data_IF_472040425187
#
_entry.id   IF_472040425187
#
_cell.length_a   1.000
_cell.length_b   1.000
_cell.length_c   1.000
_cell.angle_alpha   90.00
_cell.angle_beta   90.00
_cell.angle_gamma   90.00
#
_symmetry.space_group_name_H-M   'P 1'
#
loop_
_entity.id
_entity.type
_entity.pdbx_description
1 polymer ?
#
# COMPACT_ATOMS: atom_id res chain seq x y z
N UNK A 1 -13.90 -0.74 3.50
CA UNK A 1 -12.68 -1.72 3.04
C UNK A 1 -12.39 -2.01 1.72
N UNK A 2 -11.08 -1.93 1.63
CA UNK A 2 -10.26 -2.12 0.52
C UNK A 2 -10.49 -3.66 -0.79
N UNK A 3 -11.21 -3.10 -1.49
CA UNK A 3 -11.61 -4.38 -2.72
C UNK A 3 -10.51 -5.51 -2.76
N UNK A 4 -11.17 -6.95 -3.50
CA UNK A 4 -10.79 -7.69 -3.35
C UNK A 4 -9.62 -7.86 -4.71
N UNK A 5 -8.34 -7.77 -4.26
CA UNK A 5 -7.06 -7.60 -5.24
C UNK A 5 -5.75 -7.75 -4.95
N UNK A 6 -5.48 -9.01 -5.15
CA UNK A 6 -3.93 -9.53 -4.64
C UNK A 6 -2.86 -8.85 -5.31
N UNK A 7 -2.51 -8.41 -6.65
CA UNK A 7 -1.80 -7.58 -6.63
C UNK A 7 -2.17 -6.03 -7.10
N UNK A 8 -1.44 -5.09 -6.87
CA UNK A 8 -1.16 -3.61 -6.13
C UNK A 8 -0.40 -3.37 -7.36
N UNK A 9 -0.94 -2.48 -8.23
CA UNK A 9 -0.09 -1.76 -9.11
C UNK A 9 0.32 0.05 -8.05
N UNK A 10 1.75 0.29 -8.63
CA UNK A 10 2.14 1.59 -7.82
C UNK A 10 1.96 2.20 -9.37
N UNK A 11 1.82 3.50 -9.21
CA UNK A 11 0.70 4.46 -10.17
C UNK A 11 1.86 5.66 -9.62
N UNK A 12 2.78 6.00 -10.43
CA UNK A 12 3.67 7.62 -10.56
C UNK A 12 3.48 8.61 -11.14
N UNK A 13 2.64 8.42 -12.15
CA UNK A 13 2.96 9.16 -13.02
C UNK A 13 0.92 9.74 -14.03
N UNK A 14 0.59 10.61 -14.25
CA UNK A 14 -0.61 10.40 -15.29
C UNK A 14 -0.97 9.70 -16.11
N UNK A 15 0.18 9.63 -17.09
CA UNK A 15 0.15 8.64 -17.92
C UNK A 15 -0.15 7.06 -17.82
N UNK A 16 0.61 6.87 -16.80
CA UNK A 16 0.21 5.58 -15.88
C UNK A 16 -0.73 5.31 -15.47
N UNK A 17 -1.34 6.38 -14.81
CA UNK A 17 -2.35 6.98 -14.39
C UNK A 17 -3.77 6.08 -15.55
N UNK A 18 -3.62 7.09 -16.68
CA UNK A 18 -4.41 6.55 -17.97
C UNK A 18 -4.57 5.59 -18.25
N UNK A 19 -3.31 4.74 -18.34
CA UNK A 19 -2.89 3.45 -18.73
C UNK A 19 -3.64 2.28 -17.50
N UNK A 20 -3.09 2.89 -16.03
CA UNK A 20 -4.56 1.85 -15.22
C UNK A 20 -5.95 2.06 -15.45
N UNK A 21 -6.38 3.44 -15.86
CA UNK A 21 -7.79 3.09 -15.20
C UNK A 21 -8.62 2.53 -16.76
N UNK A 22 -7.54 1.75 -18.03
CA UNK A 22 -7.78 1.29 -19.09
C UNK A 22 -8.30 -0.45 -18.87
N UNK A 23 -7.70 -0.54 -17.49
CA UNK A 23 -7.63 -2.26 -16.29
C UNK A 23 -9.14 -2.16 -15.79
N UNK A 24 -9.15 -3.83 -15.50
CA UNK A 24 -10.28 -3.67 -14.96
C UNK A 24 -9.92 -3.60 -13.23
N UNK A 25 -8.55 -3.40 -12.86
CA UNK A 25 -8.37 -3.08 -11.55
C UNK A 25 -8.59 -2.58 -10.87
N UNK A 26 -9.67 -2.81 -10.31
CA UNK A 26 -10.46 -2.06 -8.42
C UNK A 26 -9.46 -1.09 -7.45
N UNK A 27 -7.83 -1.02 -7.78
CA UNK A 27 -7.30 -0.11 -6.56
C UNK A 27 -5.85 -0.09 -7.16
N UNK A 28 -5.06 1.07 -7.07
CA UNK A 28 -3.91 0.97 -6.88
C UNK A 28 -3.36 1.98 -5.70
N UNK A 29 -1.66 2.26 -5.44
CA UNK A 29 -1.29 3.14 -4.79
C UNK A 29 -0.88 3.97 -5.90
N UNK A 30 -1.11 5.49 -5.35
CA UNK A 30 -0.73 6.55 -5.49
C UNK A 30 0.75 7.04 -4.78
N UNK A 31 1.96 7.05 -5.54
CA UNK A 31 3.18 8.24 -5.11
C UNK A 31 3.45 8.42 -6.12
N UNK A 32 4.70 9.30 -5.66
CA UNK A 32 5.59 10.51 -6.59
C UNK A 32 4.68 11.56 -6.99
N UNK A 33 3.26 11.53 -6.96
CA UNK A 33 2.78 12.46 -7.41
C UNK A 33 3.25 14.23 -6.61
N UNK A 34 2.76 15.43 -7.12
CA UNK A 34 2.48 16.77 -6.12
C UNK A 34 1.40 17.02 -5.69
N UNK A 35 1.24 17.34 -4.48
CA UNK A 35 0.19 17.63 -3.72
C UNK A 35 -0.91 18.05 -5.01
N UNK A 36 -0.40 19.10 -5.44
CA UNK A 36 -1.50 19.94 -6.50
C UNK A 36 -2.01 18.63 -7.66
N UNK A 37 -1.44 17.62 -7.89
CA UNK A 37 -2.07 16.45 -8.70
C UNK A 37 -2.63 16.16 -7.91
N UNK A 38 -2.84 15.80 -6.86
CA UNK A 38 -2.78 14.64 -6.11
C UNK A 38 -4.83 14.36 -6.26
N UNK A 39 -5.07 15.55 -6.33
CA UNK A 39 -6.47 15.29 -6.18
C UNK A 39 -7.64 15.09 -7.05
N UNK A 40 -6.69 15.51 -8.48
CA UNK A 40 -7.43 15.20 -9.76
C UNK A 40 -7.12 13.44 -10.42
N UNK A 41 -6.08 13.33 -9.40
CA UNK A 41 -5.45 12.03 -9.52
C UNK A 41 -6.82 10.91 -9.32
N UNK A 42 -7.08 11.48 -7.50
CA UNK A 42 -8.02 10.54 -6.80
C UNK A 42 -9.80 11.15 -7.35
N UNK A 43 -10.16 12.32 -7.67
CA UNK A 43 -10.91 12.33 -8.46
C UNK A 43 -11.11 11.51 -9.43
N UNK A 44 -10.23 11.12 -11.04
CA UNK A 44 -10.10 10.54 -11.91
C UNK A 44 -10.09 9.21 -11.88
N UNK A 45 -9.62 8.82 -10.74
CA UNK A 45 -9.76 7.23 -10.27
C UNK A 45 -11.05 6.98 -9.66
N UNK A 46 -12.16 7.96 -9.06
CA UNK A 46 -13.32 7.91 -8.77
C UNK A 46 -14.38 7.92 -9.43
N UNK A 47 -14.48 8.57 -10.05
CA UNK A 47 -14.77 8.51 -11.86
C UNK A 47 -14.70 7.47 -12.98
N UNK A 48 -14.36 6.45 -12.15
CA UNK A 48 -13.95 4.96 -12.87
C UNK A 48 -14.47 4.29 -11.75
N UNK A 49 -14.76 4.46 -10.63
CA UNK A 49 -14.91 3.05 -9.63
C UNK A 49 -14.16 2.78 -9.16
N UNK A 50 -12.69 3.32 -9.02
CA UNK A 50 -11.67 2.88 -8.55
C UNK A 50 -11.22 3.26 -7.23
N UNK A 51 -10.91 3.01 -6.40
CA UNK A 51 -9.99 2.85 -4.91
C UNK A 51 -8.44 3.81 -5.35
N UNK A 52 -7.97 4.50 -4.74
CA UNK A 52 -6.92 4.96 -4.36
C UNK A 52 -6.19 4.89 -3.19
N UNK A 53 -5.16 4.44 -2.49
CA UNK A 53 -4.61 3.68 -1.65
C UNK A 53 -3.24 4.86 -1.79
N UNK A 54 -3.08 6.42 -0.89
CA UNK A 54 -1.89 7.04 -1.06
C UNK A 54 -0.73 6.97 0.23
N UNK A 55 0.25 6.87 -1.10
CA UNK A 55 1.39 6.27 0.09
C UNK A 55 2.30 8.30 0.19
N UNK A 56 1.86 8.33 1.60
CA UNK A 56 1.88 9.75 2.06
C UNK A 56 3.42 10.22 1.87
N UNK A 57 4.26 9.57 2.52
CA UNK A 57 5.78 9.70 2.58
C UNK A 57 6.73 10.30 1.16
N UNK A 58 5.41 9.56 -0.14
CA UNK A 58 6.08 9.87 -1.43
C UNK A 58 5.39 11.11 -2.07
N UNK A 59 3.96 11.58 -1.45
CA UNK A 59 3.68 12.86 -2.42
C UNK A 59 4.51 14.06 -2.01
N UNK A 60 5.18 14.65 -3.25
CA UNK A 60 5.84 15.94 -3.10
C UNK A 60 4.86 17.43 -3.14
N UNK A 61 5.28 17.97 -1.93
CA UNK A 61 5.06 19.46 -1.35
C UNK A 61 3.64 18.61 0.03
N UNK A 62 3.67 17.91 0.26
CA UNK A 62 3.12 17.17 1.47
C UNK A 62 4.05 16.75 2.62
N UNK A 63 3.51 17.57 3.79
CA UNK A 63 4.15 16.40 4.81
C UNK A 63 3.77 15.33 5.42
N UNK A 64 4.71 14.43 5.58
CA UNK A 64 4.19 13.29 6.22
C UNK A 64 3.88 12.78 7.52
N UNK A 65 2.75 13.67 8.26
CA UNK A 65 2.44 13.60 9.29
C UNK A 65 0.92 13.58 9.63
N UNK A 66 0.41 13.89 11.10
CA UNK A 66 -0.82 13.50 11.25
C UNK A 66 -2.09 14.47 10.30
N UNK A 67 -1.27 15.86 10.53
CA UNK A 67 -1.90 16.90 9.15
C UNK A 67 -1.68 16.88 7.75
N UNK A 68 -0.86 16.17 7.56
CA UNK A 68 -0.99 15.93 5.93
C UNK A 68 -1.93 14.41 5.69
N UNK A 69 -1.78 13.95 6.47
CA UNK A 69 -2.36 12.33 7.05
C UNK A 69 -4.54 12.96 6.74
N UNK A 70 -4.68 14.02 7.94
CA UNK A 70 -6.20 14.48 8.04
C UNK A 70 -6.51 14.97 6.81
N UNK A 71 -5.66 16.18 6.02
CA UNK A 71 -5.82 16.60 4.41
C UNK A 71 -5.77 15.51 3.64
N UNK A 72 -5.31 14.67 3.51
CA UNK A 72 -5.78 13.80 2.16
C UNK A 72 -6.95 13.03 2.63
N UNK A 73 -7.27 12.33 4.12
CA UNK A 73 -8.06 12.36 4.33
C UNK A 73 -9.58 13.11 4.09
N UNK A 74 -9.65 13.59 4.50
CA UNK A 74 -10.74 14.55 4.85
C UNK A 74 -11.01 15.37 3.48
N UNK A 75 -10.10 16.08 2.59
CA UNK A 75 -9.97 17.04 2.06
C UNK A 75 -10.14 16.46 0.48
N UNK A 76 -8.94 14.98 0.41
CA UNK A 76 -8.89 14.74 -1.00
C UNK A 76 -9.59 13.42 -1.06
N UNK A 77 -10.08 13.12 0.20
CA UNK A 77 -11.04 11.24 0.23
C UNK A 77 -9.85 10.33 -0.41
N UNK A 78 -8.97 10.00 -0.05
CA UNK A 78 -8.32 8.68 -0.52
C UNK A 78 -8.86 7.77 0.55
N UNK A 79 -8.66 6.75 -0.08
CA UNK A 79 -9.62 5.62 0.28
C UNK A 79 -8.80 4.45 1.23
N UNK A 80 -7.29 4.80 1.05
CA UNK A 80 -7.11 4.38 2.44
C UNK A 80 -4.96 4.84 2.30
N UNK A 81 -4.62 4.82 3.45
CA UNK A 81 -3.09 5.51 3.58
C UNK A 81 -1.96 4.46 3.50
N UNK A 82 -1.65 4.70 2.91
CA UNK A 82 0.13 3.30 3.17
C UNK A 82 1.36 4.73 3.67
N UNK A 83 1.88 4.04 4.57
CA UNK A 83 2.78 5.47 5.98
C UNK A 83 3.98 4.14 6.50
N UNK A 84 4.87 3.99 6.57
CA UNK A 84 5.76 3.50 7.76
C UNK A 84 5.96 4.26 8.94
N UNK A 85 5.03 5.47 9.23
CA UNK A 85 5.06 6.53 10.47
C UNK A 85 3.23 6.02 11.29
N UNK A 86 3.82 6.13 12.75
CA UNK A 86 3.28 5.41 13.32
C UNK A 86 1.86 6.54 13.56
N UNK A 87 2.34 7.77 13.45
CA UNK A 87 1.34 9.13 13.61
C UNK A 87 0.40 8.75 12.28
N UNK A 88 0.59 9.13 11.39
CA UNK A 88 0.07 8.29 10.21
C UNK A 88 -0.70 7.53 10.22
N UNK A 89 -0.67 6.37 10.85
CA UNK A 89 -1.82 5.46 11.21
C UNK A 89 -2.63 5.40 12.23
N UNK A 90 -2.47 5.98 13.23
CA UNK A 90 -2.98 6.78 14.05
C UNK A 90 -4.29 7.72 13.21
N UNK A 91 -3.80 8.64 12.87
CA UNK A 91 -4.60 9.80 12.01
C UNK A 91 -5.83 8.87 11.30
N UNK A 92 -5.54 7.88 10.67
CA UNK A 92 -6.26 7.30 9.60
C UNK A 92 -7.31 6.36 10.42
N UNK A 93 -6.84 5.07 11.32
CA UNK A 93 -7.72 4.84 12.08
C UNK A 93 -8.81 5.67 12.55
N UNK A 94 -8.27 6.75 13.19
CA UNK A 94 -9.18 7.46 14.27
C UNK A 94 -10.24 8.10 13.01
N UNK A 95 -10.40 8.42 11.76
CA UNK A 95 -10.59 9.09 11.01
C UNK A 95 -11.66 7.30 10.13
N UNK A 96 -11.45 6.44 10.42
CA UNK A 96 -12.00 5.22 10.04
C UNK A 96 -11.59 4.72 8.55
N UNK A 97 -10.38 5.40 8.09
CA UNK A 97 -9.64 5.15 7.04
C UNK A 97 -8.31 3.95 7.04
N UNK A 98 -9.00 3.41 6.25
CA UNK A 98 -7.90 1.55 5.98
C UNK A 98 -6.36 1.94 6.18
N UNK A 99 -6.01 1.81 6.89
CA UNK A 99 -4.49 2.27 6.75
C UNK A 99 -3.48 0.67 7.20
N UNK A 100 -2.27 1.37 5.88
CA UNK A 100 -0.95 0.05 5.69
C UNK A 100 -0.11 0.29 6.29
N UNK A 101 0.34 -0.32 7.45
CA UNK A 101 1.70 0.31 7.92
C UNK A 101 2.47 -0.64 7.23
N UNK A 102 3.45 0.45 6.40
CA UNK A 102 4.92 -0.24 5.50
C UNK A 102 6.27 -0.36 7.07
N UNK A 103 6.81 -1.39 6.63
CA UNK A 103 8.24 -2.11 7.38
C UNK A 103 8.82 -2.28 6.57
N UNK A 104 10.20 -1.88 6.65
CA UNK A 104 11.68 -2.15 6.25
C UNK A 104 12.29 -3.20 7.05
N UNK A 105 12.44 -4.13 6.63
CA UNK A 105 13.17 -5.14 7.13
C UNK A 105 14.94 -5.09 6.83
N UNK A 106 15.37 -4.18 7.29
CA UNK A 106 16.92 -4.56 7.11
C UNK A 106 17.35 -5.52 7.91
N UNK A 107 17.38 -5.99 9.32
CA UNK A 107 17.88 -6.49 10.50
C UNK A 107 16.90 -7.43 11.40
N UNK A 108 17.27 -7.51 12.17
CA UNK A 108 16.61 -8.51 13.61
C UNK A 108 15.94 -7.30 14.31
N UNK A 109 16.26 -6.23 14.38
CA UNK A 109 15.92 -5.27 15.33
C UNK A 109 14.70 -4.31 14.59
N UNK A 110 14.99 -4.08 13.27
CA UNK A 110 14.19 -3.73 12.34
C UNK A 110 12.82 -4.46 12.35
N UNK A 111 12.50 -5.95 12.23
CA UNK A 111 12.15 -7.16 12.40
C UNK A 111 11.17 -7.08 13.66
N UNK A 112 11.99 -6.91 14.20
CA UNK A 112 11.44 -6.91 16.19
C UNK A 112 10.39 -5.72 15.66
N UNK A 113 10.77 -4.68 15.74
CA UNK A 113 10.25 -3.17 16.32
C UNK A 113 8.77 -3.21 15.33
N UNK A 114 9.04 -4.05 13.84
CA UNK A 114 7.86 -3.83 13.33
C UNK A 114 6.60 -4.54 13.72
N UNK A 115 6.60 -5.89 14.27
CA UNK A 115 6.17 -6.58 15.15
C UNK A 115 5.72 -5.96 16.01
N UNK A 116 6.46 -5.20 17.10
CA UNK A 116 5.76 -4.16 18.09
C UNK A 116 4.92 -3.17 18.14
N UNK A 117 5.12 -2.85 16.47
CA UNK A 117 4.31 -1.62 15.92
C UNK A 117 3.19 -2.29 15.19
N UNK A 118 2.97 -2.89 14.74
CA UNK A 118 1.96 -4.04 14.47
C UNK A 118 0.59 -4.17 15.47
N UNK A 119 1.54 -4.70 16.55
CA UNK A 119 0.62 -5.03 17.40
C UNK A 119 0.09 -3.99 18.32
N UNK A 120 1.36 -2.90 18.86
CA UNK A 120 0.12 -1.30 19.23
C UNK A 120 -0.42 -0.97 18.04
N UNK A 121 -0.27 -0.59 17.31
CA UNK A 121 -0.95 0.31 16.10
C UNK A 121 -2.17 0.03 15.56
N UNK A 122 -2.13 -1.78 15.28
CA UNK A 122 -3.26 -2.69 14.52
C UNK A 122 -3.69 -2.35 13.48
N UNK A 123 -3.22 -2.23 12.64
CA UNK A 123 -3.46 -0.89 11.40
C UNK A 123 -4.32 -2.46 10.57
N UNK A 124 -4.75 -1.88 9.39
CA UNK A 124 -5.52 -2.88 8.81
C UNK A 124 -4.90 -4.13 7.85
N UNK A 125 -3.76 -3.24 7.66
CA UNK A 125 -2.36 -4.28 6.83
C UNK A 125 -1.18 -4.12 6.87
N UNK A 126 -0.51 -5.10 7.17
CA UNK A 126 1.14 -4.93 7.45
C UNK A 126 2.11 -4.79 5.82
N UNK A 127 2.84 -3.89 5.55
CA UNK A 127 3.56 -4.14 3.89
C UNK A 127 5.00 -4.21 4.25
N UNK A 128 5.62 -5.41 4.12
CA UNK A 128 6.82 -5.82 4.28
C UNK A 128 7.92 -5.53 2.98
N UNK A 129 9.10 -4.83 3.38
CA UNK A 129 9.85 -4.71 1.99
C UNK A 129 10.94 -4.88 3.01
N UNK A 130 11.90 -5.39 1.77
CA UNK A 130 11.65 -5.81 0.46
C UNK A 130 11.16 -6.77 0.84
N UNK A 131 10.03 -7.73 -0.35
CA UNK A 131 9.92 -8.92 -0.29
C UNK A 131 10.40 -9.84 -0.56
N UNK A 132 11.70 -10.45 -0.75
CA UNK A 132 12.66 -11.45 -0.84
C UNK A 132 12.81 -11.70 0.88
N UNK A 133 12.13 -10.61 1.99
CA UNK A 133 12.37 -10.82 3.53
C UNK A 133 10.99 -12.18 4.06
N UNK A 134 10.56 -12.62 2.92
CA UNK A 134 9.17 -13.43 3.59
C UNK A 134 9.39 -14.57 4.04
N UNK A 135 10.53 -15.24 4.05
CA UNK A 135 10.80 -16.52 4.37
C UNK A 135 11.28 -16.20 5.54
N UNK A 136 11.47 -15.43 6.02
CA UNK A 136 11.99 -14.83 7.88
C UNK A 136 10.99 -14.05 8.70
N UNK A 137 10.05 -13.58 8.09
CA UNK A 137 8.60 -13.42 8.51
C UNK A 137 7.40 -14.22 8.57
N UNK A 138 7.80 -15.40 8.23
CA UNK A 138 6.84 -16.51 7.99
C UNK A 138 6.05 -16.58 9.18
N UNK A 139 6.84 -16.94 10.60
CA UNK A 139 6.20 -16.87 11.57
C UNK A 139 4.98 -15.31 11.78
N UNK A 140 5.09 -14.53 11.41
CA UNK A 140 4.55 -13.22 11.44
C UNK A 140 3.43 -13.70 10.84
N UNK A 141 3.95 -14.18 9.90
CA UNK A 141 2.44 -14.22 8.53
C UNK A 141 1.33 -15.03 9.24
N UNK A 142 1.56 -16.14 9.68
CA UNK A 142 0.85 -16.78 10.63
C UNK A 142 0.06 -16.00 11.84
N UNK A 143 0.28 -15.41 12.52
CA UNK A 143 -0.06 -14.72 13.64
C UNK A 143 -0.41 -13.20 13.59
N UNK A 144 -0.21 -12.72 12.49
CA UNK A 144 -0.52 -11.54 12.11
C UNK A 144 -2.42 -11.17 12.35
N UNK A 145 -2.69 -10.12 13.29
CA UNK A 145 -3.93 -9.61 13.40
C UNK A 145 -4.62 -8.95 12.17
N UNK A 146 -3.84 -8.96 11.18
CA UNK A 146 -4.22 -7.86 10.15
C UNK A 146 -3.66 -8.78 8.86
N UNK A 147 -3.91 -8.30 8.02
CA UNK A 147 -3.79 -8.74 6.49
C UNK A 147 -2.05 -8.26 6.40
N UNK A 148 -1.44 -9.06 4.99
CA UNK A 148 -0.24 -9.09 4.70
C UNK A 148 0.60 -8.82 3.74
N UNK A 149 0.83 -8.04 3.62
CA UNK A 149 1.35 -7.63 1.83
C UNK A 149 2.98 -7.67 2.17
N UNK A 150 3.65 -7.02 0.86
CA UNK A 150 4.96 -7.63 0.46
C UNK A 150 5.13 -7.02 -0.63
N UNK A 151 6.09 -5.97 -0.86
CA UNK A 151 6.29 -5.09 -2.01
C UNK A 151 7.93 -4.94 -2.25
N UNK A 152 8.35 -4.58 -3.09
CA UNK A 152 9.68 -4.19 -3.55
C UNK A 152 10.22 -5.37 -4.14
N UNK A 153 11.28 -4.71 -5.68
CA UNK A 153 12.26 -6.08 -5.95
C UNK A 153 10.99 -7.21 -6.72
N UNK A 154 9.72 -7.06 -6.79
CA UNK A 154 9.14 -7.85 -7.78
C UNK A 154 9.17 -7.88 -9.06
N UNK A 155 9.91 -9.21 -9.90
CA UNK A 155 10.36 -9.03 -11.11
C UNK A 155 8.92 -9.84 -12.19
N UNK A 156 8.35 -10.72 -11.47
CA UNK A 156 7.65 -11.91 -12.33
C UNK A 156 6.88 -12.45 -11.57
N UNK A 157 5.75 -12.53 -12.49
CA UNK A 157 4.61 -13.53 -11.38
C UNK A 157 5.10 -14.64 -10.80
N UNK A 158 6.25 -15.74 -11.34
CA UNK A 158 6.53 -16.97 -11.06
C UNK A 158 6.72 -16.46 -9.01
N UNK A 159 7.38 -15.16 -8.95
CA UNK A 159 7.35 -14.52 -7.43
C UNK A 159 6.92 -13.85 -6.72
N UNK A 160 5.52 -13.41 -7.52
CA UNK A 160 3.90 -12.89 -7.23
C UNK A 160 3.28 -14.26 -6.49
N UNK A 161 3.45 -15.76 -7.28
CA UNK A 161 2.90 -16.91 -6.59
C UNK A 161 3.50 -17.19 -5.51
N UNK A 162 4.60 -17.76 -5.14
CA UNK A 162 5.50 -17.99 -4.61
C UNK A 162 5.20 -16.80 -2.97
N UNK A 163 5.16 -15.93 -3.51
CA UNK A 163 4.47 -14.44 -2.03
C UNK A 163 3.24 -15.17 -1.88
N UNK A 164 2.29 -14.95 -2.57
CA UNK A 164 0.89 -15.50 -2.17
C UNK A 164 0.48 -16.80 -2.03
N UNK A 165 1.44 -17.88 -2.16
CA UNK A 165 1.37 -19.53 -1.48
C UNK A 165 1.35 -19.24 -0.19
N UNK A 166 2.67 -18.27 -0.04
CA UNK A 166 3.42 -17.98 1.44
C UNK A 166 2.46 -17.37 2.53
N UNK A 167 1.58 -17.02 2.34
CA UNK A 167 -0.09 -16.82 2.68
C UNK A 167 0.29 -14.76 2.96
N UNK A 168 1.22 -14.62 2.20
CA UNK A 168 1.10 -13.23 1.72
C UNK A 168 -0.28 -13.18 0.67
N UNK A 169 -0.92 -11.69 2.02
CA UNK A 169 -2.50 -11.37 1.28
C UNK A 169 -2.42 -11.03 -0.32
N UNK A 170 -1.59 -9.81 -0.50
CA UNK A 170 -1.34 -8.82 -1.20
C UNK A 170 0.14 -8.52 -1.64
N UNK A 171 0.65 -8.17 -2.48
CA UNK A 171 1.51 -8.29 -3.22
C UNK A 171 1.58 -6.36 -4.16
N UNK A 172 2.52 -5.94 -3.84
CA UNK A 172 2.74 -4.16 -4.39
C UNK A 172 3.63 -4.28 -5.40
N UNK A 173 3.07 -3.68 -6.75
CA UNK A 173 4.07 -3.34 -7.90
C UNK A 173 4.20 -2.47 -8.62
N UNK A 174 5.63 -2.14 -8.95
CA UNK A 174 5.83 -0.78 -10.02
C UNK A 174 5.52 -1.07 -11.24
N UNK A 175 5.50 -2.62 -11.56
CA UNK A 175 5.17 -2.78 -13.15
C UNK A 175 3.94 -2.85 -13.51
N UNK A 176 2.92 -2.32 -14.09
CA UNK A 176 1.48 -2.71 -14.15
C UNK A 176 1.14 -3.71 -14.91
N UNK A 177 2.18 -4.20 -15.57
CA UNK A 177 1.77 -5.23 -16.63
C UNK A 177 1.73 -6.66 -15.93
N UNK A 178 2.22 -6.58 -14.53
CA UNK A 178 2.77 -7.54 -13.92
C UNK A 178 1.58 -7.82 -13.14
N UNK A 179 0.57 -6.43 -12.81
CA UNK A 179 -0.74 -6.65 -12.17
C UNK A 179 -2.11 -7.21 -12.97
N UNK A 180 -1.78 -6.58 -14.06
CA UNK A 180 -2.93 -7.55 -15.39
C UNK A 180 -2.08 -8.94 -15.46
N UNK A 181 -1.25 -9.54 -15.78
CA UNK A 181 -0.37 -10.52 -15.98
C UNK A 181 -1.18 -11.60 -15.03
N UNK A 182 -1.65 -11.07 -13.55
CA UNK A 182 -1.56 -12.16 -12.83
C UNK A 182 -2.89 -12.36 -12.88
N UNK A 183 -2.97 -14.17 -13.16
CA UNK A 183 -4.61 -14.58 -12.83
C UNK A 183 -4.42 -15.79 -11.82
N UNK A 184 -5.41 -15.17 -10.68
CA UNK A 184 -5.22 -15.92 -9.26
C UNK A 184 -5.31 -17.60 -9.69
#
# INVERSE_FOLDING_TARGET
MLPSQTVIPVITTMKALERFLETPLPVFIAQDFHLNLLGNVIEMAHARHRQVIVHIELIQGLASDEFGAQHIIQHLHADALISSKPKVIEMAKKNKTPAILRLFVLDSKSLKRGIELTQTLKPDAVEFMPSLVYPLIAPMIQSAPCEVWAGGLIRDVAMILTLTQSGITRVTVSDLSLATAYQP
#
